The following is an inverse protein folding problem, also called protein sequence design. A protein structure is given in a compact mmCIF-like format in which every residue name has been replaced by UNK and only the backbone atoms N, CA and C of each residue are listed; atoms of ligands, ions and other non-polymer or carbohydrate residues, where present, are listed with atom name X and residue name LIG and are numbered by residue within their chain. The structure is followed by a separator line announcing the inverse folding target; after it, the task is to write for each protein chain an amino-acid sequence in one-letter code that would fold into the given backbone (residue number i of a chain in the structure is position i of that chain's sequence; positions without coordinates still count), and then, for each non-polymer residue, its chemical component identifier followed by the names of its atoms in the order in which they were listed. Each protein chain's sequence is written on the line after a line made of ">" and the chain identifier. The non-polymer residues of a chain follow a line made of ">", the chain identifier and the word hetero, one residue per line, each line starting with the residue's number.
data_IF_301145477485
#
_entry.id   IF_301145477485
#
_cell.length_a   1.000
_cell.length_b   1.000
_cell.length_c   1.000
_cell.angle_alpha   90.00
_cell.angle_beta   90.00
_cell.angle_gamma   90.00
#
_symmetry.space_group_name_H-M   'P 1'
#
loop_
_entity.id
_entity.type
_entity.pdbx_description
1 polymer ?
#
# COMPACT_ATOMS: atom_id res chain seq x y z
N UNK A 1 23.26 -8.70 -12.64
CA UNK A 1 21.65 -8.61 -11.89
C UNK A 1 22.10 -7.45 -11.02
N UNK A 2 21.01 -6.37 -10.62
CA UNK A 2 21.20 -5.44 -9.91
C UNK A 2 20.73 -5.37 -8.80
N UNK A 3 20.80 -4.68 -7.56
CA UNK A 3 20.22 -5.08 -6.41
C UNK A 3 18.93 -4.76 -6.62
N UNK A 4 18.21 -4.51 -7.21
CA UNK A 4 16.90 -4.30 -7.55
C UNK A 4 15.99 -5.21 -8.33
N UNK A 5 16.75 -5.69 -9.57
CA UNK A 5 16.37 -7.05 -10.25
C UNK A 5 16.37 -8.35 -9.24
N UNK A 6 16.94 -8.24 -8.43
CA UNK A 6 17.51 -9.29 -6.95
C UNK A 6 16.31 -9.02 -5.98
N UNK A 7 15.94 -7.45 -5.66
CA UNK A 7 14.73 -7.69 -4.74
C UNK A 7 13.60 -8.24 -5.63
N UNK A 8 13.38 -7.88 -6.96
CA UNK A 8 12.26 -8.46 -7.47
C UNK A 8 11.67 -9.57 -7.58
N UNK A 9 13.37 -10.55 -8.25
CA UNK A 9 13.22 -11.56 -8.01
C UNK A 9 13.19 -12.56 -6.98
N UNK A 10 13.09 -12.31 -5.78
CA UNK A 10 13.50 -12.55 -4.20
C UNK A 10 12.02 -12.17 -3.59
N UNK A 11 10.82 -12.30 -4.43
CA UNK A 11 9.74 -11.76 -3.47
C UNK A 11 9.61 -11.85 -1.96
N UNK A 12 9.98 -13.17 -1.57
CA UNK A 12 9.68 -13.76 -0.39
C UNK A 12 10.09 -13.39 0.69
N UNK A 13 11.99 -12.97 0.22
CA UNK A 13 13.15 -12.37 1.00
C UNK A 13 12.79 -11.16 1.90
N UNK A 14 11.97 -10.05 1.41
CA UNK A 14 11.58 -9.17 1.69
C UNK A 14 10.23 -8.90 2.43
N UNK A 15 9.20 -10.16 1.94
CA UNK A 15 8.01 -10.21 2.85
C UNK A 15 7.72 -10.67 3.99
N UNK A 16 9.42 -11.68 4.15
CA UNK A 16 9.73 -12.35 5.75
C UNK A 16 9.80 -11.07 6.69
N UNK A 17 9.30 -10.65 7.65
CA UNK A 17 10.30 -9.85 8.82
C UNK A 17 11.03 -10.60 9.59
N UNK A 18 12.21 -9.63 9.60
CA UNK A 18 13.42 -10.05 10.81
C UNK A 18 12.74 -10.75 11.77
N UNK A 19 13.30 -11.59 12.83
CA UNK A 19 13.18 -11.77 13.61
C UNK A 19 13.42 -10.79 15.28
N UNK A 20 13.79 -10.53 14.50
CA UNK A 20 14.15 -9.18 16.27
C UNK A 20 13.59 -7.77 15.83
N UNK A 21 12.37 -7.80 14.59
CA UNK A 21 11.71 -6.60 14.30
C UNK A 21 10.16 -6.96 15.15
N UNK A 22 9.98 -5.55 15.71
CA UNK A 22 9.46 -5.41 16.82
C UNK A 22 7.59 -5.94 15.82
N UNK A 23 7.00 -6.99 16.32
CA UNK A 23 5.78 -7.45 15.97
C UNK A 23 4.32 -6.29 16.73
N UNK A 24 3.89 -5.51 15.64
CA UNK A 24 2.19 -5.19 15.66
C UNK A 24 2.83 -3.71 16.21
N UNK A 25 3.14 -2.77 15.02
CA UNK A 25 2.42 -1.34 15.03
C UNK A 25 1.16 -1.21 14.26
N UNK A 26 0.00 -1.23 14.94
CA UNK A 26 -1.30 -0.96 14.90
C UNK A 26 -1.29 0.54 14.18
N UNK A 27 -1.48 0.71 12.67
CA UNK A 27 -2.41 2.17 12.43
C UNK A 27 -3.36 1.91 12.20
N UNK A 28 -4.37 2.87 12.25
CA UNK A 28 -5.50 2.86 12.10
C UNK A 28 -5.77 4.05 11.03
N UNK A 29 -6.43 3.79 9.64
CA UNK A 29 -6.83 4.65 9.11
C UNK A 29 -8.33 5.01 8.91
N UNK A 30 -8.50 5.89 9.36
CA UNK A 30 -10.37 6.22 9.53
C UNK A 30 -10.44 7.69 8.31
N UNK A 31 -11.31 7.39 7.57
CA UNK A 31 -11.32 8.34 6.40
C UNK A 31 -13.49 8.71 6.48
N UNK A 32 -13.51 9.76 7.03
CA UNK A 32 -14.90 10.66 6.84
C UNK A 32 -15.30 11.43 6.13
N UNK A 33 -16.12 11.32 5.29
CA UNK A 33 -16.66 12.13 4.31
C UNK A 33 -17.90 12.50 4.37
N UNK A 34 -18.59 12.81 2.76
CA UNK A 34 -19.30 12.64 1.87
C UNK A 34 -19.47 11.90 0.93
N UNK A 35 -20.35 10.66 0.81
CA UNK A 35 -20.85 9.80 -0.67
C UNK A 35 -22.52 10.10 -0.63
N UNK A 36 -22.69 10.04 -2.00
CA UNK A 36 -24.26 10.64 -2.89
C UNK A 36 -24.45 11.24 -1.61
N UNK A 37 -24.15 12.54 -1.28
CA UNK A 37 -24.97 13.29 -0.29
C UNK A 37 -25.28 13.36 1.31
N UNK A 38 -24.87 12.16 1.71
CA UNK A 38 -24.73 11.50 2.65
C UNK A 38 -23.29 11.40 3.81
N UNK A 39 -23.78 11.59 4.92
CA UNK A 39 -22.33 11.49 5.72
C UNK A 39 -22.15 9.68 5.70
N UNK A 40 -20.55 9.54 5.21
CA UNK A 40 -20.12 7.98 5.56
C UNK A 40 -18.69 8.08 6.17
N UNK A 41 -18.29 6.99 6.83
CA UNK A 41 -16.92 6.74 7.55
C UNK A 41 -16.42 5.21 6.36
N UNK A 42 -15.22 5.52 6.47
CA UNK A 42 -14.66 4.38 5.71
C UNK A 42 -13.40 3.98 7.13
N UNK A 43 -13.13 2.54 7.52
CA UNK A 43 -12.76 2.42 8.27
C UNK A 43 -11.52 1.14 7.76
N UNK A 44 -10.61 0.80 7.98
CA UNK A 44 -9.59 0.29 7.64
C UNK A 44 -8.59 0.15 8.95
N UNK A 45 -8.14 -1.65 9.46
CA UNK A 45 -7.05 -1.61 10.52
C UNK A 45 -5.65 -2.39 9.51
N UNK A 46 -4.64 -2.07 10.37
CA UNK A 46 -3.70 -1.87 10.08
C UNK A 46 -2.72 -2.91 8.68
N UNK A 47 -2.11 -1.99 7.77
CA UNK A 47 -1.22 -2.51 7.29
C UNK A 47 -0.13 -3.10 7.73
N UNK A 48 0.05 -3.98 8.08
CA UNK A 48 1.27 -4.51 9.06
C UNK A 48 2.72 -4.03 7.94
N UNK A 49 3.50 -3.81 9.00
CA UNK A 49 4.81 -2.91 8.33
C UNK A 49 5.66 -3.60 7.14
N UNK A 50 5.08 -4.89 7.04
CA UNK A 50 6.09 -5.28 5.10
C UNK A 50 5.01 -4.06 4.07
N UNK A 51 3.55 -3.76 4.41
CA UNK A 51 3.05 -2.99 3.46
C UNK A 51 3.40 -1.99 3.16
N UNK A 52 4.29 -0.97 4.03
CA UNK A 52 5.17 -0.32 3.18
C UNK A 52 6.45 -0.39 2.43
N UNK A 53 6.80 -1.71 3.09
CA UNK A 53 7.89 -2.34 1.87
C UNK A 53 7.81 -2.23 0.52
N UNK A 54 5.82 -2.69 0.32
CA UNK A 54 5.46 -3.18 -0.90
C UNK A 54 5.19 -1.75 -1.41
N UNK A 55 4.46 -0.67 -0.77
CA UNK A 55 4.57 0.75 -1.34
C UNK A 55 5.88 1.41 -1.87
N UNK A 56 7.22 1.40 -1.35
CA UNK A 56 8.23 2.06 -1.33
C UNK A 56 8.72 1.24 -2.64
N UNK A 57 8.91 0.04 -2.78
CA UNK A 57 9.30 -0.41 -3.94
C UNK A 57 8.85 -0.04 -5.30
N UNK A 58 6.85 -0.12 -5.33
CA UNK A 58 6.42 0.27 -6.21
C UNK A 58 6.67 1.41 -6.69
N UNK A 59 7.07 2.77 -5.81
CA UNK A 59 7.46 3.88 -6.19
C UNK A 59 8.77 3.94 -6.48
N UNK A 60 9.30 3.15 -6.10
CA UNK A 60 11.01 3.15 -6.67
C UNK A 60 11.54 2.72 -8.21
N UNK A 61 9.97 1.75 -8.62
CA UNK A 61 10.35 1.09 -9.72
C UNK A 61 9.79 1.88 -10.90
N UNK A 62 8.36 2.64 -10.31
CA UNK A 62 7.92 3.55 -11.17
C UNK A 62 8.63 5.09 -11.80
N UNK A 63 9.16 5.48 -10.46
CA UNK A 63 10.48 6.34 -11.16
C UNK A 63 11.60 5.97 -11.22
N UNK A 64 12.16 4.76 -11.44
CA UNK A 64 13.16 3.93 -12.50
C UNK A 64 12.49 3.58 -13.98
N UNK A 65 11.30 3.52 -13.98
CA UNK A 65 10.82 3.20 -15.19
C UNK A 65 10.63 4.63 -16.27
N UNK A 66 10.55 5.99 -15.06
CA UNK A 66 10.26 6.79 -15.66
C UNK A 66 9.13 7.66 -15.85
N UNK A 67 7.93 6.77 -14.92
CA UNK A 67 6.65 7.41 -15.34
C UNK A 67 6.38 8.24 -14.40
N UNK A 68 7.52 8.99 -13.32
CA UNK A 68 7.34 10.40 -12.85
C UNK A 68 7.75 11.25 -13.72
N UNK A 69 7.58 12.28 -13.62
CA UNK A 69 8.21 12.79 -15.04
C UNK A 69 8.31 14.83 -14.16
N UNK A 70 7.71 14.63 -12.78
CA UNK A 70 7.53 15.79 -12.43
C UNK A 70 8.63 16.32 -11.24
N UNK A 71 9.07 17.36 -11.52
CA UNK A 71 10.26 17.73 -10.65
C UNK A 71 9.64 18.41 -9.62
N UNK A 72 10.27 18.02 -8.10
CA UNK A 72 10.84 19.09 -7.34
C UNK A 72 9.86 17.67 -5.76
N UNK A 73 9.85 18.27 -4.69
CA UNK A 73 9.23 17.58 -3.84
C UNK A 73 7.67 17.26 -3.58
N UNK A 74 7.04 16.07 -3.88
CA UNK A 74 6.03 16.00 -4.18
C UNK A 74 5.46 14.80 -3.21
N UNK A 75 4.20 14.79 -2.73
CA UNK A 75 3.71 14.13 -2.45
C UNK A 75 2.86 12.56 -3.26
N UNK A 76 2.95 11.48 -3.14
CA UNK A 76 2.31 10.21 -3.64
C UNK A 76 1.25 11.11 -4.46
N UNK A 77 0.34 10.91 -4.00
CA UNK A 77 -1.20 11.44 -4.47
C UNK A 77 -1.03 12.05 -5.96
N UNK A 78 0.31 13.13 -6.13
CA UNK A 78 0.78 14.12 -7.23
C UNK A 78 1.34 13.27 -8.00
N UNK A 79 2.13 12.46 -7.73
CA UNK A 79 2.62 11.16 -8.76
C UNK A 79 2.12 10.38 -9.76
N UNK A 80 1.39 9.64 -8.79
CA UNK A 80 0.94 8.45 -8.76
C UNK A 80 -0.74 8.39 -8.89
N UNK A 81 -1.41 7.38 -10.48
CA UNK A 81 -2.37 7.19 -10.10
C UNK A 81 -2.68 6.47 -9.26
N UNK A 82 -4.03 6.74 -8.39
CA UNK A 82 -4.52 5.64 -6.87
C UNK A 82 -4.77 4.26 -7.48
N UNK A 83 -5.63 4.13 -8.60
CA UNK A 83 -5.91 2.59 -8.72
C UNK A 83 -5.08 1.86 -9.54
N UNK A 84 -4.23 2.55 -10.54
CA UNK A 84 -2.85 1.33 -11.09
C UNK A 84 -1.65 1.27 -9.66
N UNK A 85 -1.89 2.17 -9.14
CA UNK A 85 -1.03 2.27 -7.88
C UNK A 85 -1.24 0.89 -7.20
N UNK A 86 -2.75 0.90 -6.75
CA UNK A 86 -3.03 0.08 -6.05
C UNK A 86 -3.46 -1.49 -6.53
N UNK A 87 -3.58 -1.81 -8.27
CA UNK A 87 -3.42 -2.99 -8.71
C UNK A 87 -2.15 -3.20 -8.72
N UNK A 88 -1.34 -2.54 -8.78
CA UNK A 88 0.42 -3.10 -8.61
C UNK A 88 0.89 -3.61 -7.52
N UNK A 89 0.03 -2.53 -6.46
CA UNK A 89 0.50 -3.26 -5.13
C UNK A 89 -0.37 -4.76 -4.86
N UNK A 90 -1.31 -4.77 -4.96
CA UNK A 90 -2.11 -5.93 -4.75
C UNK A 90 -1.53 -7.39 -5.43
N UNK A 91 -0.81 -6.99 -6.70
CA UNK A 91 0.60 -8.45 -6.87
C UNK A 91 1.28 -8.60 -5.85
N UNK A 92 1.66 -8.02 -4.81
CA UNK A 92 2.76 -8.59 -4.02
C UNK A 92 2.46 -8.39 -2.85
N UNK A 93 0.92 -8.30 -2.47
CA UNK A 93 0.30 -9.19 -1.29
C UNK A 93 0.41 -10.60 -1.45
N UNK A 94 0.99 -10.70 0.01
CA UNK A 94 0.70 -13.06 -0.06
C UNK A 94 -0.85 -13.24 -0.64
N UNK A 95 -0.34 -14.51 -1.12
CA UNK A 95 -1.99 -15.35 -1.89
C UNK A 95 -3.33 -14.96 -1.09
N UNK A 96 -2.95 -15.72 0.45
CA UNK A 96 -3.36 -15.65 1.69
C UNK A 96 -4.75 -14.26 1.82
N UNK A 97 -4.17 -13.46 0.97
CA UNK A 97 -5.34 -12.35 1.63
C UNK A 97 -5.64 -11.69 0.49
N UNK A 98 -5.78 -11.95 -0.88
CA UNK A 98 -5.91 -11.66 -2.21
C UNK A 98 -7.45 -11.87 -2.24
N UNK A 99 -8.62 -10.84 -2.81
CA UNK A 99 -9.48 -10.75 -2.83
C UNK A 99 -10.17 -11.13 -1.17
N UNK A 100 -9.48 -10.82 -0.60
CA UNK A 100 -10.43 -10.87 0.95
C UNK A 100 -9.80 -9.49 1.63
N UNK A 101 -11.23 -8.77 1.89
CA UNK A 101 -11.72 -7.55 3.03
C UNK A 101 -9.94 -7.55 3.91
N UNK A 102 -9.80 -6.24 3.71
CA UNK A 102 -9.08 -5.83 4.93
C UNK A 102 -9.18 -6.20 6.06
N UNK A 103 -8.27 -6.18 7.23
CA UNK A 103 -8.49 -6.66 8.60
C UNK A 103 -9.71 -5.72 9.04
N UNK A 104 -10.85 -6.29 9.27
CA UNK A 104 -11.84 -5.22 10.27
C UNK A 104 -12.50 -4.21 8.81
N UNK A 105 -11.94 -3.98 7.67
CA UNK A 105 -12.50 -3.20 6.57
C UNK A 105 -14.06 -2.83 7.20
N UNK A 106 -14.37 -1.65 7.08
CA UNK A 106 -16.20 -1.19 6.87
C UNK A 106 -16.18 0.29 6.53
N UNK A 107 -17.09 -0.02 6.01
CA UNK A 107 -18.08 1.33 5.65
C UNK A 107 -19.08 1.43 6.10
N UNK A 108 -19.57 2.24 7.06
CA UNK A 108 -20.53 2.92 7.79
C UNK A 108 -21.33 4.28 7.41
N UNK A 109 -22.44 4.46 6.99
CA UNK A 109 -23.29 5.53 7.07
C UNK A 109 -23.28 6.09 8.24
N UNK A 110 -22.95 7.30 8.27
CA UNK A 110 -22.85 8.25 10.20
C UNK A 110 -24.63 8.81 10.03
N UNK A 111 -25.40 8.22 9.68
CA UNK A 111 -27.00 9.17 10.12
C UNK A 111 -27.69 7.71 10.65
#
# INVERSE_FOLDING_TARGET
>A
MDFFESAIADKERWLISPADYPRGWWMWVVAEGHKDGRKARYLNWPTMINWTTISFIIVALRILRGEVTLQGVLPPEACFELRSFLEEAAMYVCEEHRGRSLLNERFEWLE
#
